data_IF_451707679138
#
_entry.id   IF_451707679138
#
_cell.length_a   1.000
_cell.length_b   1.000
_cell.length_c   1.000
_cell.angle_alpha   90.00
_cell.angle_beta   90.00
_cell.angle_gamma   90.00
#
_symmetry.space_group_name_H-M   'P 1'
#
loop_
_entity.id
_entity.type
_entity.pdbx_description
1 polymer ?
#
# COMPACT_ATOMS: atom_id res chain seq x y z
N UNK A 1 12.18 51.26 48.79
CA UNK A 1 12.30 50.86 47.56
C UNK A 1 11.58 49.64 47.75
N UNK A 2 10.76 49.11 46.55
CA UNK A 2 10.13 47.38 45.70
C UNK A 2 10.66 46.35 46.70
N UNK A 3 9.36 45.61 46.66
CA UNK A 3 7.68 45.15 47.00
C UNK A 3 7.64 44.09 47.39
N UNK A 4 6.22 43.91 47.52
CA UNK A 4 5.47 42.37 48.40
C UNK A 4 5.57 41.16 47.56
N UNK A 5 6.15 39.90 47.67
CA UNK A 5 6.38 38.39 47.65
C UNK A 5 4.56 38.31 47.14
N UNK A 6 4.13 37.97 45.78
CA UNK A 6 3.10 37.76 45.89
C UNK A 6 2.76 36.26 46.26
N UNK A 7 1.76 35.44 46.00
CA UNK A 7 1.08 34.13 46.52
C UNK A 7 1.06 33.77 44.91
N UNK A 8 1.89 32.22 44.90
CA UNK A 8 1.73 31.68 42.94
C UNK A 8 0.14 30.67 43.23
N UNK A 9 -0.09 31.10 41.54
CA UNK A 9 -0.90 30.80 40.93
C UNK A 9 -1.21 29.09 41.08
N UNK A 10 -0.47 28.26 42.25
CA UNK A 10 -0.65 26.97 41.72
C UNK A 10 -2.18 26.50 42.75
N UNK A 11 -2.66 27.28 43.75
CA UNK A 11 -3.51 27.28 44.71
C UNK A 11 -5.09 26.99 43.73
N UNK A 12 -5.46 27.47 42.56
CA UNK A 12 -6.63 28.26 41.39
C UNK A 12 -6.48 27.04 41.38
N UNK A 13 -5.78 26.21 40.21
CA UNK A 13 -6.14 25.03 39.27
C UNK A 13 -6.92 23.86 40.19
N UNK A 14 -6.36 23.72 41.01
CA UNK A 14 -6.87 22.45 42.42
C UNK A 14 -8.08 22.51 42.39
N UNK A 15 -8.47 23.78 42.77
CA UNK A 15 -9.89 23.89 43.10
C UNK A 15 -10.77 23.46 42.37
N UNK A 16 -10.74 24.05 40.80
CA UNK A 16 -11.17 23.74 39.62
C UNK A 16 -11.06 22.29 39.16
N UNK A 17 -10.52 21.17 39.51
CA UNK A 17 -9.91 19.85 39.20
C UNK A 17 -11.06 19.42 39.87
N UNK A 18 -10.92 19.97 41.47
CA UNK A 18 -11.86 18.94 42.67
C UNK A 18 -13.42 19.77 42.14
N UNK A 19 -14.19 20.49 41.89
CA UNK A 19 -15.15 21.09 41.32
C UNK A 19 -15.77 20.28 40.22
N UNK A 20 -14.73 20.01 39.07
CA UNK A 20 -15.54 19.55 38.09
C UNK A 20 -15.39 17.48 38.13
N UNK A 21 -14.41 17.04 39.17
CA UNK A 21 -14.79 15.58 39.86
C UNK A 21 -15.85 15.53 40.60
N UNK A 22 -15.89 16.45 41.13
CA UNK A 22 -17.63 16.45 42.62
C UNK A 22 -19.36 16.86 41.60
N UNK A 23 -18.98 17.28 40.01
CA UNK A 23 -20.16 17.25 39.52
C UNK A 23 -20.32 16.06 38.35
N UNK A 24 -19.48 15.11 38.37
CA UNK A 24 -19.55 13.64 37.38
C UNK A 24 -20.59 12.61 38.76
N UNK A 25 -20.05 12.89 39.99
CA UNK A 25 -20.53 11.65 40.72
C UNK A 25 -21.39 12.38 41.53
N UNK A 26 -22.90 12.19 41.56
CA UNK A 26 -23.90 12.88 42.10
C UNK A 26 -25.19 12.15 41.20
N UNK A 27 -25.36 11.20 40.86
CA UNK A 27 -27.50 10.62 40.31
C UNK A 27 -26.81 9.17 40.57
N UNK A 28 -27.21 8.32 40.99
CA UNK A 28 -27.36 7.37 41.44
C UNK A 28 -28.41 7.11 42.58
N UNK A 29 -29.67 7.27 42.80
CA UNK A 29 -30.61 6.68 43.01
C UNK A 29 -31.28 6.95 44.01
N UNK A 30 -32.22 7.54 44.75
CA UNK A 30 -33.62 7.09 44.95
C UNK A 30 -34.90 7.53 44.53
N UNK A 31 -36.10 6.82 44.26
CA UNK A 31 -37.21 6.73 44.10
C UNK A 31 -37.62 8.00 42.98
N UNK A 32 -38.76 7.74 42.53
CA UNK A 32 -40.37 6.89 42.95
C UNK A 32 -40.94 6.38 41.24
N UNK A 33 -42.46 5.79 42.00
CA UNK A 33 -42.52 5.15 40.40
C UNK A 33 -43.52 5.92 39.67
N UNK A 34 -43.13 5.98 38.05
CA UNK A 34 -44.71 6.14 36.92
C UNK A 34 -44.76 5.17 36.12
N UNK A 35 -45.90 4.71 35.88
CA UNK A 35 -46.03 3.12 34.67
C UNK A 35 -45.79 4.30 33.48
N UNK A 36 -44.86 4.25 32.12
CA UNK A 36 -45.39 4.65 31.03
C UNK A 36 -44.41 4.04 29.98
N UNK A 37 -44.42 3.22 28.79
CA UNK A 37 -43.75 2.49 28.05
C UNK A 37 -42.02 2.84 28.16
N UNK A 38 -41.38 1.79 28.19
CA UNK A 38 -40.23 1.13 27.75
C UNK A 38 -39.72 1.27 26.48
N UNK A 39 -39.14 1.76 26.28
CA UNK A 39 -38.05 2.07 25.10
C UNK A 39 -37.30 1.40 25.38
N UNK A 40 -37.25 0.06 24.70
CA UNK A 40 -36.14 -0.87 24.56
C UNK A 40 -34.72 -0.17 23.97
N UNK A 41 -33.76 0.19 24.81
CA UNK A 41 -32.26 0.43 24.32
C UNK A 41 -31.77 -0.51 24.34
N UNK A 42 -32.06 -1.03 22.85
CA UNK A 42 -31.16 -2.42 22.05
C UNK A 42 -29.70 -1.88 22.01
N UNK A 43 -28.85 -2.33 23.30
CA UNK A 43 -27.52 -2.46 23.06
C UNK A 43 -27.54 -3.86 21.92
N UNK A 44 -27.11 -3.06 20.63
CA UNK A 44 -26.73 -4.11 20.07
C UNK A 44 -25.45 -5.09 20.47
N UNK A 45 -25.37 -6.18 20.68
CA UNK A 45 -24.12 -6.40 20.50
C UNK A 45 -23.41 -6.44 19.40
N UNK A 46 -22.31 -6.34 19.09
CA UNK A 46 -21.26 -6.75 18.10
C UNK A 46 -21.15 -8.09 17.86
N UNK A 47 -21.94 -7.74 16.55
CA UNK A 47 -21.77 -9.14 15.91
C UNK A 47 -20.20 -9.66 15.70
N UNK A 48 -19.99 -10.84 16.11
CA UNK A 48 -18.92 -11.84 16.07
C UNK A 48 -18.48 -12.42 14.55
N UNK A 49 -19.53 -11.91 13.83
CA UNK A 49 -19.00 -11.94 12.17
C UNK A 49 -18.85 -11.27 11.70
N UNK A 50 -18.58 -9.92 11.98
CA UNK A 50 -17.87 -8.83 10.70
C UNK A 50 -16.80 -8.58 11.09
N UNK A 51 -15.90 -8.15 9.83
CA UNK A 51 -14.62 -8.20 9.82
C UNK A 51 -14.34 -6.77 10.38
N UNK A 52 -13.27 -7.02 11.59
CA UNK A 52 -12.50 -5.53 11.81
C UNK A 52 -11.02 -5.53 11.06
N UNK A 53 -11.19 -4.12 11.01
CA UNK A 53 -9.68 -3.59 9.81
C UNK A 53 -9.05 -2.95 11.06
N UNK A 54 -7.85 -2.59 11.36
CA UNK A 54 -7.06 -2.06 12.03
C UNK A 54 -6.08 -1.53 10.92
N UNK A 55 -6.42 0.02 10.62
CA UNK A 55 -5.69 0.23 9.47
C UNK A 55 -5.22 1.83 9.49
N UNK A 56 -4.66 1.89 8.42
CA UNK A 56 -4.82 3.54 7.78
C UNK A 56 -4.87 3.95 7.04
N UNK A 57 -4.84 5.44 6.43
CA UNK A 57 -4.96 5.22 4.93
C UNK A 57 -3.58 5.30 4.60
N UNK A 58 -2.32 4.24 4.57
CA UNK A 58 -1.38 3.64 4.34
C UNK A 58 -1.82 3.01 2.64
N UNK A 59 -0.97 2.72 1.98
CA UNK A 59 -1.27 2.24 0.88
C UNK A 59 -1.47 0.36 1.31
N UNK A 60 -0.76 -0.45 2.02
CA UNK A 60 -1.22 -1.32 1.94
C UNK A 60 -2.42 -1.70 2.96
N UNK A 61 -3.09 -0.73 4.04
CA UNK A 61 -3.93 -0.85 4.25
C UNK A 61 -5.27 -0.75 3.19
N UNK A 62 -5.14 0.25 2.09
CA UNK A 62 -6.14 0.36 1.05
C UNK A 62 -5.89 -0.94 0.17
N UNK A 63 -5.32 -1.53 -0.17
CA UNK A 63 -5.05 -2.89 -0.80
C UNK A 63 -6.10 -3.92 -0.19
N UNK A 64 -5.94 -3.73 1.47
CA UNK A 64 -6.99 -4.34 1.97
C UNK A 64 -8.59 -4.24 2.05
N UNK A 65 -8.98 -3.12 1.85
CA UNK A 65 -10.15 -2.40 2.22
C UNK A 65 -10.72 -2.48 0.36
N UNK A 66 -9.70 -2.48 -0.76
CA UNK A 66 -10.18 -2.67 -1.88
C UNK A 66 -10.39 -4.04 -2.54
N UNK A 67 -9.59 -4.92 -1.41
CA UNK A 67 -10.10 -6.43 -1.84
C UNK A 67 -11.58 -6.72 -1.01
N UNK A 68 -12.16 -6.10 0.21
CA UNK A 68 -13.50 -5.67 1.01
C UNK A 68 -14.70 -5.63 -0.01
N UNK A 69 -14.25 -4.50 -0.76
CA UNK A 69 -15.24 -3.66 -1.37
C UNK A 69 -15.31 -4.38 -3.03
N UNK A 70 -14.59 -5.26 -3.12
CA UNK A 70 -14.56 -5.95 -4.91
C UNK A 70 -15.80 -7.39 -4.18
N UNK A 71 -15.58 -7.77 -2.94
CA UNK A 71 -16.12 -8.73 -2.46
C UNK A 71 -17.50 -8.63 -1.91
N UNK A 72 -17.77 -7.57 -2.00
CA UNK A 72 -18.83 -6.93 -1.72
C UNK A 72 -18.85 -7.35 0.33
N UNK A 73 -17.49 -7.31 0.89
CA UNK A 73 -17.85 -7.58 2.57
C UNK A 73 -17.91 -6.57 3.27
N UNK A 74 -18.35 -6.61 4.27
CA UNK A 74 -19.15 -5.79 5.46
C UNK A 74 -17.95 -5.81 6.57
N UNK A 75 -17.67 -4.89 6.77
CA UNK A 75 -16.25 -4.68 8.00
C UNK A 75 -16.63 -2.95 8.60
N UNK A 76 -15.86 -2.91 9.64
CA UNK A 76 -14.97 -1.74 10.31
C UNK A 76 -13.80 -1.75 10.27
N UNK A 77 -13.97 -0.57 9.90
CA UNK A 77 -12.13 0.05 10.04
C UNK A 77 -11.79 0.86 11.47
N UNK A 78 -11.07 0.65 11.55
CA UNK A 78 -10.30 1.56 13.01
C UNK A 78 -8.85 1.93 12.92
N UNK A 79 -9.09 3.26 13.31
CA UNK A 79 -7.42 3.81 13.09
C UNK A 79 -6.61 3.71 14.91
N UNK A 80 -5.21 3.24 14.61
CA UNK A 80 -4.57 2.79 15.46
C UNK A 80 -4.06 3.86 16.34
N UNK A 81 -4.10 5.22 15.57
CA UNK A 81 -4.17 6.36 16.42
C UNK A 81 -4.51 6.52 17.73
N UNK A 82 -5.49 5.80 18.02
CA UNK A 82 -6.87 5.71 19.05
C UNK A 82 -6.46 4.10 19.66
N UNK A 83 -6.49 3.16 19.32
CA UNK A 83 -6.33 1.68 19.54
C UNK A 83 -5.01 0.82 19.05
N UNK A 84 -4.12 0.21 20.14
CA UNK A 84 -3.46 -0.69 19.91
C UNK A 84 -3.25 -1.71 18.96
N UNK A 85 -2.23 -2.24 17.39
CA UNK A 85 -3.02 -2.32 16.33
C UNK A 85 -2.79 -3.80 16.26
N UNK A 86 -2.63 -4.97 18.05
CA UNK A 86 -2.89 -6.29 18.28
C UNK A 86 -1.66 -7.06 17.71
N UNK A 87 -0.92 -6.19 16.09
CA UNK A 87 0.02 -6.55 15.90
C UNK A 87 1.39 -6.84 16.57
N UNK A 88 2.10 -8.29 16.39
CA UNK A 88 3.19 -7.89 17.81
C UNK A 88 4.29 -7.16 17.57
N UNK A 89 3.98 -6.32 16.51
CA UNK A 89 5.15 -5.44 15.84
C UNK A 89 4.76 -4.13 15.30
N UNK A 90 3.52 -3.82 16.81
CA UNK A 90 2.97 -2.81 16.51
C UNK A 90 2.73 -1.68 14.89
N UNK A 91 2.65 -2.98 13.68
CA UNK A 91 2.53 -2.46 12.37
C UNK A 91 1.12 -2.52 12.15
N UNK A 92 0.15 -1.91 11.11
CA UNK A 92 -0.82 -1.97 10.12
C UNK A 92 -0.78 -2.27 8.89
N UNK A 93 -1.39 -3.10 7.99
CA UNK A 93 -2.93 -3.26 8.53
C UNK A 93 -2.95 -4.84 9.73
N UNK A 94 -3.99 -4.68 10.53
CA UNK A 94 -4.12 -5.74 10.95
C UNK A 94 -5.74 -5.88 11.10
N UNK A 95 -5.67 -7.34 10.77
CA UNK A 95 -7.62 -8.24 10.43
C UNK A 95 -8.13 -8.89 11.72
N UNK A 96 -9.11 -8.61 12.51
CA UNK A 96 -9.70 -9.46 13.17
C UNK A 96 -11.07 -9.78 12.42
N UNK A 97 -11.35 -11.37 12.70
CA UNK A 97 -12.38 -12.03 12.38
C UNK A 97 -12.46 -12.95 13.52
N UNK A 98 -13.39 -13.14 14.08
CA UNK A 98 -14.10 -13.98 15.66
C UNK A 98 -13.00 -13.84 16.01
N UNK A 99 -12.03 -15.19 16.09
CA UNK A 99 -11.12 -15.92 16.71
C UNK A 99 -9.99 -15.98 15.76
N UNK A 100 -9.80 -15.43 14.21
CA UNK A 100 -8.51 -14.77 13.67
C UNK A 100 -8.43 -13.61 13.81
N UNK A 101 -6.69 -13.66 13.91
CA UNK A 101 -6.01 -12.35 13.90
C UNK A 101 -4.96 -12.47 13.14
N UNK A 102 -4.82 -11.93 12.16
CA UNK A 102 -3.54 -11.78 11.00
C UNK A 102 -2.99 -10.43 11.25
N UNK A 103 -2.21 -10.11 10.84
CA UNK A 103 -1.13 -9.60 10.66
C UNK A 103 -0.48 -9.72 9.02
N UNK A 104 0.46 -8.60 8.80
CA UNK A 104 0.88 -8.58 7.24
C UNK A 104 0.03 -8.58 6.28
N UNK A 105 0.27 -7.55 4.88
CA UNK A 105 -0.63 -7.46 3.96
C UNK A 105 -0.95 -8.77 3.18
N UNK A 106 0.03 -9.37 2.84
CA UNK A 106 -0.29 -10.29 1.93
C UNK A 106 -0.87 -11.70 2.19
N UNK A 107 -0.68 -11.90 3.74
CA UNK A 107 -1.09 -13.11 4.49
C UNK A 107 -2.75 -12.76 4.64
N UNK A 108 -3.31 -11.74 5.43
CA UNK A 108 -4.71 -10.84 5.21
C UNK A 108 -5.09 -11.24 3.75
N UNK A 109 -4.67 -10.40 3.16
CA UNK A 109 -5.20 -10.94 1.34
C UNK A 109 -5.22 -12.37 1.21
N UNK A 110 -4.15 -13.39 1.51
CA UNK A 110 -4.69 -14.67 0.98
C UNK A 110 -5.75 -15.11 1.96
N UNK A 111 -5.70 -14.66 3.44
CA UNK A 111 -6.97 -15.33 4.18
C UNK A 111 -8.18 -14.70 3.50
N UNK A 112 -8.52 -13.31 3.26
CA UNK A 112 -9.66 -13.27 2.43
C UNK A 112 -10.04 -13.61 1.09
N UNK A 113 -9.19 -13.78 0.22
CA UNK A 113 -8.78 -14.85 -1.10
C UNK A 113 -9.96 -16.18 -0.31
N UNK A 114 -9.84 -17.38 0.45
CA UNK A 114 -9.87 -18.38 0.78
C UNK A 114 -11.35 -18.25 1.54
N UNK A 115 -11.60 -16.78 2.35
CA UNK A 115 -12.97 -17.00 3.22
C UNK A 115 -14.09 -16.19 2.14
N UNK A 116 -13.98 -15.86 1.09
CA UNK A 116 -14.49 -15.35 0.05
C UNK A 116 -15.35 -15.85 -0.85
N UNK A 117 -14.53 -16.99 -0.82
CA UNK A 117 -14.99 -17.92 -2.17
C UNK A 117 -14.76 -17.74 -3.42
N UNK A 118 -13.72 -16.70 -3.36
CA UNK A 118 -13.31 -16.24 -4.92
C UNK A 118 -11.42 -16.75 -5.74
N UNK A 119 -12.01 -17.93 -5.53
CA UNK A 119 -11.42 -18.59 -6.89
C UNK A 119 -10.30 -19.12 -7.00
N UNK A 120 -9.93 -19.40 -5.54
CA UNK A 120 -8.80 -20.58 -5.39
C UNK A 120 -9.06 -21.75 -4.64
N UNK A 121 -10.49 -21.75 -4.11
CA UNK A 121 -10.86 -22.47 -2.96
C UNK A 121 -10.08 -24.27 -3.11
N UNK A 122 -10.65 -24.99 -4.72
CA UNK A 122 -10.49 -25.94 -4.53
C UNK A 122 -9.60 -26.57 -5.38
N UNK A 123 -8.59 -25.62 -6.45
CA UNK A 123 -7.77 -25.86 -7.26
C UNK A 123 -6.14 -25.54 -6.29
N UNK A 124 -5.13 -26.68 -6.18
CA UNK A 124 -4.05 -26.22 -5.40
C UNK A 124 -3.32 -25.22 -6.61
N UNK A 125 -3.54 -25.63 -7.60
CA UNK A 125 -2.24 -24.66 -8.75
C UNK A 125 -2.89 -23.11 -8.75
N UNK A 126 -3.87 -23.14 -9.15
CA UNK A 126 -4.67 -21.36 -9.11
C UNK A 126 -4.15 -21.08 -7.60
N UNK A 127 -4.39 -21.39 -6.44
CA UNK A 127 -3.99 -21.19 -4.99
C UNK A 127 -2.71 -20.73 -5.28
N UNK A 128 -1.61 -21.69 -5.66
CA UNK A 128 -0.13 -21.87 -5.56
C UNK A 128 0.13 -20.51 -6.47
N UNK A 129 -0.65 -20.20 -7.48
CA UNK A 129 -0.17 -19.11 -8.70
C UNK A 129 -0.34 -17.67 -7.61
N UNK A 130 -1.53 -17.70 -7.66
CA UNK A 130 -1.88 -16.36 -6.57
C UNK A 130 -1.49 -16.27 -4.94
N UNK A 131 -0.52 -17.13 -4.35
CA UNK A 131 -0.19 -17.02 -3.71
C UNK A 131 1.58 -16.19 -3.54
N UNK A 132 2.11 -16.97 -5.39
CA UNK A 132 3.22 -16.76 -5.72
C UNK A 132 3.49 -14.97 -5.62
N UNK A 133 2.35 -14.68 -6.89
CA UNK A 133 2.10 -13.25 -6.74
C UNK A 133 1.86 -12.15 -5.97
N UNK A 134 1.35 -12.99 -5.04
CA UNK A 134 0.58 -11.83 -3.52
C UNK A 134 1.77 -11.44 -2.98
N UNK A 135 2.79 -12.69 -2.72
CA UNK A 135 4.50 -12.74 -2.00
C UNK A 135 5.56 -12.24 -2.98
N UNK A 136 4.95 -12.32 -4.86
CA UNK A 136 6.33 -11.38 -5.33
C UNK A 136 6.03 -9.79 -5.01
N UNK A 137 4.75 -9.77 -5.19
CA UNK A 137 4.12 -7.94 -4.39
C UNK A 137 5.07 -7.75 -3.37
N UNK A 138 4.70 -8.28 -2.36
CA UNK A 138 5.20 -7.88 -0.71
C UNK A 138 7.19 -8.02 -0.75
N UNK A 139 8.01 -8.92 -1.66
CA UNK A 139 8.90 -9.22 -1.38
C UNK A 139 10.49 -8.85 -2.13
N UNK A 140 9.52 -8.51 -3.88
CA UNK A 140 9.98 -8.12 -4.99
C UNK A 140 9.60 -6.81 -5.53
N UNK A 141 8.47 -6.54 -5.43
CA UNK A 141 7.41 -5.23 -6.00
C UNK A 141 7.61 -3.71 -5.00
N UNK A 142 7.30 -4.44 -3.71
CA UNK A 142 7.34 -3.49 -2.37
C UNK A 142 8.73 -2.83 -2.35
N UNK A 143 9.74 -3.01 -2.44
CA UNK A 143 10.74 -2.76 -2.10
C UNK A 143 11.08 -1.84 -3.55
N UNK A 144 10.98 -1.66 -4.49
CA UNK A 144 11.13 -1.64 -6.24
C UNK A 144 10.09 0.14 -5.57
N UNK A 145 8.83 -0.22 -4.87
CA UNK A 145 7.45 1.50 -4.98
C UNK A 145 8.20 1.50 -4.29
N UNK A 146 8.41 0.93 -2.65
CA UNK A 146 9.02 1.78 -1.46
C UNK A 146 9.98 2.55 -1.43
N UNK A 147 11.33 2.28 -2.15
CA UNK A 147 12.36 2.60 -1.77
C UNK A 147 12.66 3.98 -2.66
N UNK A 148 12.80 4.77 -1.63
CA UNK A 148 13.15 6.01 -3.09
C UNK A 148 14.59 5.82 -4.25
N UNK A 149 14.15 6.33 -5.22
CA UNK A 149 14.97 6.08 -6.31
C UNK A 149 16.51 6.43 -6.69
N UNK A 150 16.71 7.05 -5.18
CA UNK A 150 18.24 7.59 -5.04
C UNK A 150 19.04 6.46 -4.23
N UNK A 151 18.47 5.57 -3.29
CA UNK A 151 18.76 4.54 -2.48
C UNK A 151 18.50 3.13 -3.16
N UNK A 152 18.21 3.11 -4.36
CA UNK A 152 18.42 1.61 -5.38
C UNK A 152 17.14 1.25 -5.64
N UNK A 153 15.93 2.05 -5.37
CA UNK A 153 14.60 1.57 -6.11
C UNK A 153 14.90 1.97 -7.87
N UNK A 154 15.26 3.21 -8.09
CA UNK A 154 15.57 3.42 -9.55
C UNK A 154 16.15 2.70 -10.45
N UNK A 155 17.31 1.80 -10.36
CA UNK A 155 18.10 0.73 -10.42
C UNK A 155 17.51 -0.23 -10.52
N UNK A 156 16.75 -1.16 -9.79
CA UNK A 156 16.22 -2.05 -10.10
C UNK A 156 15.08 -2.30 -10.88
N UNK A 157 13.98 -1.22 -10.55
CA UNK A 157 12.53 -0.86 -11.12
C UNK A 157 12.20 -1.16 -13.01
N UNK A 158 13.51 -0.29 -13.50
CA UNK A 158 13.25 -0.89 -15.25
C UNK A 158 13.00 -2.16 -15.84
N UNK A 159 14.06 -3.08 -15.17
CA UNK A 159 14.44 -4.42 -15.37
C UNK A 159 13.44 -5.33 -14.95
N UNK A 160 12.56 -4.66 -13.36
CA UNK A 160 11.35 -6.09 -13.18
C UNK A 160 10.09 -5.55 -13.93
N UNK A 161 10.06 -3.96 -13.85
CA UNK A 161 9.15 -3.20 -14.81
C UNK A 161 8.76 -3.92 -16.11
N UNK A 162 10.00 -4.18 -16.84
CA UNK A 162 10.20 -4.55 -17.96
C UNK A 162 9.98 -5.99 -18.17
N UNK A 163 9.92 -6.79 -17.32
CA UNK A 163 9.70 -8.37 -17.25
C UNK A 163 8.30 -8.49 -17.20
N UNK A 164 7.47 -7.63 -16.18
CA UNK A 164 6.53 -7.76 -15.99
C UNK A 164 5.36 -7.43 -16.88
N UNK A 165 6.22 -6.08 -17.58
CA UNK A 165 5.12 -6.10 -18.99
C UNK A 165 5.28 -7.10 -19.90
N UNK A 166 6.23 -7.87 -20.59
CA UNK A 166 5.99 -8.83 -21.35
C UNK A 166 5.38 -10.13 -20.71
N UNK A 167 5.59 -10.13 -19.71
CA UNK A 167 4.40 -11.64 -18.85
C UNK A 167 3.22 -10.88 -18.84
N UNK A 168 2.76 -9.30 -19.30
CA UNK A 168 1.25 -8.94 -19.03
C UNK A 168 0.66 -9.08 -20.39
N UNK A 169 2.02 -8.71 -21.37
CA UNK A 169 1.69 -8.58 -22.94
C UNK A 169 1.46 -9.85 -23.75
N UNK A 170 1.70 -11.16 -22.78
CA UNK A 170 1.42 -12.72 -23.18
C UNK A 170 0.25 -13.50 -22.43
N UNK A 171 -0.14 -12.60 -21.07
CA UNK A 171 -1.60 -13.11 -20.57
C UNK A 171 -2.44 -13.19 -21.35
N UNK A 172 -2.88 -12.01 -22.44
CA UNK A 172 -3.84 -12.59 -22.63
C UNK A 172 -5.45 -11.92 -22.55
N UNK A 173 -5.13 -12.49 -21.22
CA UNK A 173 -6.46 -12.31 -20.43
C UNK A 173 -6.73 -11.07 -19.73
N UNK A 174 -5.78 -10.03 -19.26
CA UNK A 174 -5.37 -9.27 -18.76
C UNK A 174 -5.34 -9.36 -17.63
N UNK A 175 -5.28 -10.47 -16.96
CA UNK A 175 -4.66 -10.75 -15.19
C UNK A 175 -4.06 -11.36 -15.28
N UNK A 176 -3.21 -11.47 -14.12
CA UNK A 176 -2.30 -12.50 -13.64
C UNK A 176 -2.99 -13.87 -13.42
N UNK A 177 -3.94 -14.22 -13.31
CA UNK A 177 -4.30 -15.49 -12.81
C UNK A 177 -5.40 -15.93 -12.99
N UNK A 178 -5.74 -16.69 -14.39
CA UNK A 178 -6.64 -16.98 -15.37
C UNK A 178 -7.33 -16.01 -15.68
N UNK A 179 -8.65 -15.54 -16.03
CA UNK A 179 -9.40 -14.96 -16.74
C UNK A 179 -10.18 -14.13 -16.31
N UNK A 180 -9.74 -13.41 -14.83
CA UNK A 180 -10.51 -12.51 -13.96
C UNK A 180 -9.75 -12.20 -12.44
N UNK A 181 -10.08 -11.29 -12.00
CA UNK A 181 -9.98 -10.59 -10.79
C UNK A 181 -9.81 -11.80 -9.56
N UNK A 182 -7.90 -11.62 -9.64
CA UNK A 182 -7.93 -12.29 -7.98
C UNK A 182 -6.97 -11.62 -6.88
N UNK A 183 -7.03 -12.11 -5.91
CA UNK A 183 -6.10 -11.55 -4.76
C UNK A 183 -4.25 -11.27 -5.31
N UNK A 184 -3.98 -11.71 -6.35
CA UNK A 184 -2.83 -11.84 -7.00
C UNK A 184 -3.11 -10.11 -8.03
N UNK A 185 -4.01 -9.92 -8.31
CA UNK A 185 -4.07 -8.50 -9.27
C UNK A 185 -4.35 -7.17 -8.22
N UNK A 186 -4.35 -7.68 -7.30
CA UNK A 186 -5.09 -6.46 -5.76
C UNK A 186 -3.55 -6.58 -5.43
N UNK A 187 -2.81 -7.02 -5.28
CA UNK A 187 -1.88 -7.40 -4.22
C UNK A 187 -0.52 -6.49 -5.53
N UNK A 188 -0.48 -7.03 -6.98
CA UNK A 188 0.61 -6.53 -7.82
C UNK A 188 -0.15 -5.13 -8.01
N UNK A 189 -1.26 -5.25 -8.65
CA UNK A 189 -2.23 -3.87 -9.68
C UNK A 189 -2.11 -2.55 -8.78
N UNK A 190 -2.41 -3.24 -7.28
CA UNK A 190 -2.58 -1.70 -6.29
C UNK A 190 -1.14 -1.32 -5.97
N UNK A 191 -0.31 -2.39 -5.79
CA UNK A 191 1.36 -1.62 -5.38
C UNK A 191 1.50 -0.93 -6.86
N UNK A 192 1.80 -1.72 -8.00
CA UNK A 192 1.92 -0.58 -9.23
C UNK A 192 1.19 0.71 -9.25
N UNK A 193 0.10 0.88 -9.02
CA UNK A 193 -0.62 1.59 -8.75
C UNK A 193 -0.46 2.82 -8.16
N UNK A 194 0.59 2.69 -7.17
CA UNK A 194 1.36 4.21 -6.22
C UNK A 194 2.56 4.53 -6.97
N UNK A 195 3.40 3.81 -8.24
CA UNK A 195 4.46 5.08 -8.80
C UNK A 195 3.69 5.56 -9.14
N UNK A 196 3.01 6.39 -9.66
CA UNK A 196 3.09 7.86 -10.09
C UNK A 196 3.08 8.80 -8.44
N UNK A 197 2.74 7.98 -7.18
CA UNK A 197 2.75 8.67 -6.15
C UNK A 197 4.06 8.94 -5.04
N UNK A 198 4.76 7.75 -5.58
CA UNK A 198 6.14 7.55 -4.75
C UNK A 198 7.50 7.76 -5.66
N UNK A 199 7.39 7.61 -7.21
CA UNK A 199 8.49 8.20 -7.91
C UNK A 199 7.93 8.88 -8.81
N UNK A 200 8.34 10.40 -8.00
CA UNK A 200 7.99 11.64 -8.41
C UNK A 200 9.99 12.09 -9.48
N UNK A 201 10.12 12.75 -10.58
CA UNK A 201 10.21 12.83 -12.21
C UNK A 201 11.00 11.56 -12.44
N UNK A 202 11.70 11.06 -11.89
CA UNK A 202 12.76 10.25 -11.99
C UNK A 202 12.60 9.04 -12.96
N UNK A 203 11.86 8.69 -13.17
CA UNK A 203 11.42 7.36 -14.11
C UNK A 203 10.38 8.16 -14.81
N UNK A 204 10.64 8.07 -16.03
CA UNK A 204 9.45 8.14 -16.76
C UNK A 204 8.98 6.60 -17.21
N UNK A 205 7.55 6.28 -16.48
CA UNK A 205 6.74 4.67 -16.59
C UNK A 205 7.32 4.39 -17.76
N UNK A 206 8.45 4.60 -18.36
CA UNK A 206 9.32 3.43 -19.69
C UNK A 206 7.97 3.38 -20.96
N UNK A 207 8.30 2.12 -21.67
CA UNK A 207 7.63 2.18 -22.83
C UNK A 207 7.02 0.86 -22.05
N UNK A 208 6.40 0.53 -21.31
CA UNK A 208 5.58 -0.73 -20.55
C UNK A 208 4.08 -0.67 -21.07
N UNK A 209 3.50 -0.58 -22.10
CA UNK A 209 2.06 -0.16 -22.47
C UNK A 209 1.59 -1.39 -21.85
N UNK A 210 1.37 -2.38 -21.77
CA UNK A 210 1.03 -4.03 -21.40
C UNK A 210 0.60 -3.62 -19.99
N UNK A 211 1.86 -3.31 -18.84
CA UNK A 211 1.54 -2.82 -17.38
C UNK A 211 0.75 -1.85 -17.37
N UNK A 212 0.87 -0.27 -18.04
CA UNK A 212 -0.13 0.41 -17.92
C UNK A 212 -1.34 0.56 -18.61
N UNK A 213 -1.84 -0.24 -19.17
CA UNK A 213 -3.23 -1.08 -19.95
C UNK A 213 -3.66 -1.82 -19.15
N UNK A 214 -2.59 -2.73 -18.06
CA UNK A 214 -2.89 -3.33 -17.03
C UNK A 214 -3.31 -2.86 -15.68
N UNK A 215 -2.93 -1.42 -15.68
CA UNK A 215 -3.17 -0.59 -14.23
C UNK A 215 -4.57 -0.11 -14.38
N UNK A 216 -4.81 0.71 -15.20
CA UNK A 216 -5.61 1.28 -15.93
C UNK A 216 -7.02 0.99 -15.61
N UNK A 217 -7.27 -0.62 -16.22
CA UNK A 217 -8.04 -1.40 -16.31
C UNK A 217 -8.45 -2.24 -14.79
N UNK A 218 -7.43 -1.81 -13.84
CA UNK A 218 -7.84 -2.04 -12.14
C UNK A 218 -8.18 -0.86 -11.92
N UNK A 219 -7.66 0.23 -11.93
CA UNK A 219 -8.04 1.43 -11.46
C UNK A 219 -9.48 2.09 -11.81
N UNK A 220 -9.48 1.48 -12.86
CA UNK A 220 -11.51 2.30 -13.55
C UNK A 220 -12.43 1.34 -12.82
N UNK A 221 -12.33 0.05 -11.69
CA UNK A 221 -12.94 -0.26 -10.83
C UNK A 221 -13.61 0.25 -10.08
N UNK A 222 -15.50 0.42 -9.68
CA UNK A 222 -15.56 1.27 -8.94
C UNK A 222 -15.27 0.57 -7.25
N UNK A 223 -14.63 -0.08 -6.70
CA UNK A 223 -14.18 -0.59 -5.80
C UNK A 223 -12.87 -0.33 -5.45
N UNK A 224 -11.96 -0.07 -6.54
CA UNK A 224 -10.61 1.02 -6.28
C UNK A 224 -10.74 2.11 -5.72
N UNK A 225 -11.92 2.90 -6.50
CA UNK A 225 -12.29 4.31 -6.35
C UNK A 225 -12.32 4.28 -4.48
N UNK A 226 -13.36 3.52 -4.24
CA UNK A 226 -14.10 3.26 -3.15
C UNK A 226 -12.75 3.55 -1.78
N UNK A 227 -11.61 2.51 -2.49
CA UNK A 227 -10.72 1.95 -1.38
C UNK A 227 -9.64 3.36 -0.98
N UNK A 228 -8.91 3.57 -2.51
CA UNK A 228 -8.10 4.74 -2.87
C UNK A 228 -8.37 6.40 -2.56
N UNK A 229 -9.90 6.49 -3.01
CA UNK A 229 -10.40 7.34 -2.77
C UNK A 229 -10.21 8.58 -4.68
N UNK A 230 -10.86 9.73 -4.55
CA UNK A 230 -11.08 9.95 -6.04
C UNK A 230 -10.31 10.61 -6.43
N UNK A 231 -9.44 11.60 -5.52
CA UNK A 231 -7.92 12.25 -6.04
C UNK A 231 -7.06 11.18 -6.61
N UNK A 232 -6.57 10.05 -5.86
CA UNK A 232 -5.74 9.07 -6.21
C UNK A 232 -6.24 8.34 -7.50
N UNK A 233 -7.66 8.02 -7.65
CA UNK A 233 -8.08 7.47 -8.69
C UNK A 233 -7.47 8.25 -9.92
N UNK A 234 -7.99 9.42 -9.61
CA UNK A 234 -7.54 10.31 -11.00
C UNK A 234 -5.95 10.28 -11.08
N UNK A 235 -5.18 10.30 -10.42
CA UNK A 235 -4.15 10.87 -10.20
C UNK A 235 -3.78 9.57 -11.65
N UNK A 236 -3.88 8.50 -10.62
CA UNK A 236 -3.40 7.21 -11.78
C UNK A 236 -4.11 6.94 -12.89
N UNK A 237 -5.37 7.35 -13.09
CA UNK A 237 -6.02 7.14 -14.52
C UNK A 237 -5.35 8.18 -14.92
N UNK A 238 -5.09 9.64 -15.27
CA UNK A 238 -4.21 10.46 -15.80
C UNK A 238 -2.83 9.77 -16.15
N UNK A 239 -2.26 9.50 -15.24
CA UNK A 239 -0.40 9.21 -15.17
C UNK A 239 -0.29 8.22 -16.36
N UNK A 240 -1.07 7.01 -15.63
CA UNK A 240 -1.08 5.59 -16.83
C UNK A 240 -1.35 6.07 -17.94
N UNK A 241 -2.79 6.80 -18.36
CA UNK A 241 -2.97 6.94 -19.37
C UNK A 241 -2.05 7.56 -20.83
N UNK A 242 -1.66 8.99 -19.98
CA UNK A 242 -0.40 9.43 -20.63
C UNK A 242 0.74 8.65 -20.83
N UNK A 243 0.78 7.61 -20.24
CA UNK A 243 2.25 6.25 -20.58
C UNK A 243 2.04 5.40 -22.18
N UNK A 244 -0.04 5.65 -21.71
CA UNK A 244 -0.17 4.76 -23.37
C UNK A 244 -0.22 5.64 -24.81
N UNK A 245 -0.35 7.22 -24.50
CA UNK A 245 -0.34 8.17 -25.25
C UNK A 245 1.05 8.57 -26.13
N UNK A 246 1.98 8.86 -24.98
CA UNK A 246 3.11 9.12 -25.35
C UNK A 246 3.85 8.10 -26.26
N UNK A 247 4.09 8.46 -27.72
CA UNK A 247 4.81 8.06 -28.46
C UNK A 247 6.12 7.66 -27.97
N UNK A 248 7.04 6.36 -27.81
CA UNK A 248 8.40 6.23 -27.50
C UNK A 248 8.90 6.93 -28.43
N UNK A 249 9.41 8.42 -27.95
CA UNK A 249 10.34 9.31 -28.57
C UNK A 249 11.98 8.48 -28.20
N UNK A 250 12.35 8.30 -29.55
CA UNK A 250 13.42 7.69 -29.67
C UNK A 250 14.34 8.32 -28.39
N UNK A 251 15.07 7.44 -28.20
CA UNK A 251 16.06 8.16 -26.95
C UNK A 251 16.87 9.20 -27.37
N UNK A 252 16.91 10.48 -26.78
CA UNK A 252 16.78 11.96 -26.93
C UNK A 252 18.54 11.93 -27.33
N UNK A 253 19.39 11.10 -26.97
CA UNK A 253 21.14 11.27 -27.18
C UNK A 253 20.77 9.85 -27.94
N UNK A 254 21.95 9.54 -28.92
CA UNK A 254 22.18 8.64 -29.60
C UNK A 254 23.08 7.77 -28.96
N UNK A 255 23.29 6.98 -27.38
CA UNK A 255 24.59 6.89 -27.25
C UNK A 255 25.80 6.99 -27.83
N UNK A 256 27.10 7.15 -27.47
CA UNK A 256 28.00 7.25 -28.48
C UNK A 256 28.44 6.53 -29.16
N UNK A 257 28.15 6.90 -30.59
CA UNK A 257 28.55 6.00 -31.56
C UNK A 257 29.30 5.01 -31.69
N UNK A 258 29.31 3.79 -31.62
CA UNK A 258 30.54 2.90 -31.40
C UNK A 258 31.99 3.66 -31.57
N UNK A 259 32.10 4.09 -32.55
CA UNK A 259 33.19 4.72 -33.07
C UNK A 259 33.99 6.16 -31.27
N UNK A 260 32.95 6.71 -30.87
CA UNK A 260 33.49 7.21 -29.68
C UNK A 260 33.21 6.41 -28.37
N UNK A 261 32.61 5.16 -28.37
CA UNK A 261 33.30 4.12 -27.10
C UNK A 261 34.36 3.73 -27.90
N UNK A 262 34.72 3.18 -29.06
CA UNK A 262 36.07 2.84 -29.50
C UNK A 262 37.20 3.87 -28.77
N UNK A 263 36.73 5.51 -29.63
CA UNK A 263 37.65 6.10 -28.40
C UNK A 263 38.41 6.23 -27.44
N UNK A 264 37.19 6.53 -26.46
CA UNK A 264 36.96 6.39 -24.96
C UNK A 264 37.84 5.09 -24.63
N UNK A 265 37.49 3.80 -25.12
CA UNK A 265 38.14 2.83 -25.02
C UNK A 265 39.75 2.48 -25.42
N UNK A 266 40.08 2.87 -26.30
CA UNK A 266 41.09 3.09 -26.79
C UNK A 266 42.26 4.29 -26.44
N UNK A 267 41.20 5.39 -25.76
CA UNK A 267 42.06 6.41 -24.80
C UNK A 267 42.92 5.67 -23.35
N UNK A 268 42.22 4.76 -22.71
CA UNK A 268 41.86 4.16 -21.59
C UNK A 268 43.06 2.94 -21.66
N UNK A 269 42.57 2.03 -22.81
CA UNK A 269 43.28 0.97 -22.42
C UNK A 269 44.34 1.27 -23.40
N UNK A 270 44.92 2.00 -24.17
CA UNK A 270 46.40 1.72 -24.46
C UNK A 270 47.24 2.55 -23.45
N UNK A 271 47.51 3.46 -22.43
CA UNK A 271 48.04 3.50 -21.49
C UNK A 271 48.36 2.30 -20.84
N UNK A 272 46.82 1.58 -20.45
CA UNK A 272 46.73 0.34 -19.59
C UNK A 272 47.38 -1.03 -20.19
N UNK A 273 47.78 -1.26 -21.55
CA UNK A 273 48.58 -1.84 -22.37
C UNK A 273 49.74 -1.39 -22.25
N UNK A 274 50.19 -0.84 -22.70
CA UNK A 274 51.72 -0.01 -22.62
C UNK A 274 52.49 -0.45 -21.38
N UNK A 275 51.63 -0.25 -19.87
CA UNK A 275 52.04 -0.40 -19.03
C UNK A 275 52.39 -1.84 -18.64
N UNK A 276 50.93 -2.70 -18.85
CA UNK A 276 51.62 -3.93 -18.93
C UNK A 276 52.11 -5.31 -19.46
N UNK A 277 52.77 -4.72 -21.10
CA UNK A 277 53.71 -4.83 -22.31
C UNK A 277 54.98 -4.27 -21.89
N UNK A 278 55.01 -3.51 -21.40
CA UNK A 278 56.67 -3.00 -21.11
C UNK A 278 57.52 -3.02 -19.75
N UNK A 279 56.36 -4.12 -18.89
CA UNK A 279 57.18 -4.48 -17.98
C UNK A 279 57.52 -6.01 -18.05
N UNK A 280 58.61 -6.37 -18.66
CA UNK A 280 59.35 -7.09 -18.90
C UNK A 280 60.23 -7.63 -20.52
N UNK A 281 61.30 -6.44 -19.76
CA UNK A 281 62.71 -7.08 -20.72
C UNK A 281 63.84 -7.17 -19.57
N UNK A 282 63.68 -8.34 -19.14
CA UNK A 282 63.79 -8.26 -17.63
C UNK A 282 63.73 -9.37 -16.73
#
# INVERSE_FOLDING_TARGET
CIPPMGMGHSSKLAVVLLLCLLSQASSFVTHEKKRGQGSSITFRSKSTDEIELVGTQSPRTKLITWYLYENDKRFQESNPAWVPSGSPFGQVPFLKDGKVEIFETAAILQYLSDKCGQHEGDDAGIRAQSNQWTMFAATSLDPIVFTPADKGGGTRAPRLLGQLDGLLSESGSGYLVGNKLTVADIAVGGTLSLLPQVAAPTTGLGPWKALAGYVLRLARRPAYRRAFGDETTDLVLEKFAGFLAEEVAPPKEKPPGYGAFMKLFEAIADPFFKYIYSADGR
#
